data_IF_421742423808
#
_entry.id   IF_421742423808
#
_cell.length_a   1.000
_cell.length_b   1.000
_cell.length_c   1.000
_cell.angle_alpha   90.00
_cell.angle_beta   90.00
_cell.angle_gamma   90.00
#
_symmetry.space_group_name_H-M   'P 1'
#
loop_
_entity.id
_entity.type
_entity.pdbx_description
1 polymer ?
#
# COMPACT_ATOMS: atom_id res chain seq x y z
N UNK A 1 -4.36 -4.79 -7.33
CA UNK A 1 -3.28 -4.09 -6.69
C UNK A 1 -2.25 -4.86 -6.22
N UNK A 2 -1.01 -4.88 -6.12
CA UNK A 2 0.51 -5.09 -5.72
C UNK A 2 -0.13 -6.91 -5.00
N UNK A 3 -0.27 -7.73 -6.26
CA UNK A 3 -0.49 -9.08 -6.08
C UNK A 3 0.25 -10.41 -4.99
N UNK A 4 1.74 -9.84 -4.94
CA UNK A 4 2.56 -10.65 -4.29
C UNK A 4 2.67 -10.39 -2.41
N UNK A 5 1.90 -8.72 -2.38
CA UNK A 5 1.74 -8.33 -1.09
C UNK A 5 0.56 -9.41 -0.18
N UNK A 6 0.94 -9.16 1.50
CA UNK A 6 -0.39 -10.04 2.38
C UNK A 6 -1.24 -8.74 2.17
N UNK A 7 -2.63 -8.93 2.12
CA UNK A 7 -3.69 -8.16 2.02
C UNK A 7 -3.43 -6.92 3.62
N UNK A 8 -2.66 -7.78 4.52
CA UNK A 8 -2.05 -6.92 6.06
C UNK A 8 -1.21 -5.97 5.85
N UNK A 9 -0.24 -6.20 4.90
CA UNK A 9 0.47 -5.36 4.44
C UNK A 9 0.22 -4.37 3.26
N UNK A 10 -0.61 -4.53 2.35
CA UNK A 10 -1.00 -3.68 1.99
C UNK A 10 -1.81 -2.57 2.64
N UNK A 11 -2.31 -2.76 3.92
CA UNK A 11 -3.37 -1.94 4.57
C UNK A 11 -2.49 -0.84 5.57
N UNK A 12 -1.67 -1.86 6.16
CA UNK A 12 -0.17 -1.32 6.59
C UNK A 12 0.49 0.18 5.74
N UNK A 13 0.81 -0.23 4.12
CA UNK A 13 1.25 0.65 4.05
C UNK A 13 0.18 1.85 3.25
N UNK A 14 -1.42 1.82 3.04
CA UNK A 14 -2.51 2.43 3.04
C UNK A 14 -2.24 3.23 4.53
N UNK A 15 -2.10 2.67 5.04
CA UNK A 15 -2.64 3.96 6.91
C UNK A 15 -0.87 4.35 6.49
N UNK A 16 0.33 4.02 6.52
CA UNK A 16 1.28 5.33 6.45
C UNK A 16 1.35 6.09 5.32
N UNK A 17 0.56 6.00 4.45
CA UNK A 17 0.77 6.92 3.28
C UNK A 17 -0.80 8.00 3.64
N UNK A 18 -1.32 7.45 4.68
CA UNK A 18 -2.39 8.39 4.69
C UNK A 18 -3.99 8.38 3.53
N UNK A 19 -3.81 6.38 3.53
CA UNK A 19 -5.56 6.56 1.96
C UNK A 19 -6.38 5.50 2.76
N UNK A 20 -5.69 5.27 3.92
CA UNK A 20 -6.56 3.65 4.36
C UNK A 20 -7.96 4.03 4.38
N UNK A 21 -8.68 5.20 4.51
CA UNK A 21 -10.04 5.46 4.27
C UNK A 21 -10.50 5.43 2.97
N UNK A 22 -9.63 5.27 1.92
CA UNK A 22 -9.49 5.11 0.46
C UNK A 22 -9.95 3.12 -0.10
N UNK A 23 -9.58 2.59 1.04
CA UNK A 23 -9.27 1.74 0.49
C UNK A 23 -9.70 0.34 1.08
N UNK A 24 -10.56 0.74 2.24
CA UNK A 24 -11.43 -0.36 2.80
C UNK A 24 -13.12 -0.07 2.26
N UNK A 25 -13.33 -0.90 1.71
CA UNK A 25 -14.68 -0.59 0.98
C UNK A 25 -15.30 -2.13 0.91
N UNK A 26 -16.01 -2.49 1.63
CA UNK A 26 -16.81 -3.76 1.74
C UNK A 26 -16.38 -5.09 1.49
N UNK A 27 -15.28 -5.09 2.65
CA UNK A 27 -14.82 -6.22 3.35
C UNK A 27 -13.15 -6.60 2.69
N UNK A 28 -13.22 -5.78 1.74
CA UNK A 28 -11.67 -6.14 1.24
C UNK A 28 -11.24 -4.90 0.63
N UNK A 29 -10.06 -4.74 0.44
CA UNK A 29 -8.76 -3.59 -0.23
C UNK A 29 -8.74 -3.56 -1.19
N UNK A 30 -9.51 -2.37 -1.95
CA UNK A 30 -9.83 -1.53 -2.97
C UNK A 30 -9.13 -0.67 -3.15
N UNK A 31 -7.89 -0.39 -3.92
CA UNK A 31 -7.41 0.61 -4.06
C UNK A 31 -7.56 1.26 -5.60
N UNK A 32 -9.01 1.17 -6.34
CA UNK A 32 -9.10 1.77 -7.56
C UNK A 32 -9.13 3.25 -7.24
N UNK A 33 -9.81 3.48 -6.06
CA UNK A 33 -9.73 5.09 -5.53
C UNK A 33 -8.89 5.97 -5.24
N UNK A 34 -7.79 5.02 -5.09
CA UNK A 34 -6.15 5.63 -5.26
C UNK A 34 -5.37 6.48 -6.10
N UNK A 35 -4.82 7.54 -5.87
CA UNK A 35 -4.36 8.21 -7.12
C UNK A 35 -3.37 7.49 -7.68
N UNK A 36 -2.26 7.77 -9.01
CA UNK A 36 -1.64 7.38 -9.45
C UNK A 36 0.06 7.56 -8.59
N UNK A 37 -0.04 9.00 -7.92
CA UNK A 37 0.69 9.39 -7.03
C UNK A 37 1.16 8.41 -5.97
N UNK A 38 0.09 8.15 -5.07
CA UNK A 38 -0.37 7.22 -4.18
C UNK A 38 0.11 5.85 -4.54
N UNK A 39 0.11 5.42 -5.35
CA UNK A 39 0.13 3.84 -5.98
C UNK A 39 2.06 3.97 -6.16
N UNK A 40 2.18 5.34 -6.84
CA UNK A 40 3.99 5.40 -7.14
C UNK A 40 4.47 5.63 -5.70
N UNK A 41 3.91 6.31 -4.62
CA UNK A 41 4.77 6.67 -3.31
C UNK A 41 4.89 5.18 -2.49
N UNK A 42 3.51 3.97 -2.74
CA UNK A 42 3.38 2.65 -2.40
C UNK A 42 4.45 1.55 -2.74
N UNK A 43 4.54 2.02 -3.93
CA UNK A 43 6.05 1.31 -4.55
C UNK A 43 7.01 2.06 -3.92
N UNK A 44 7.36 2.87 -4.18
CA UNK A 44 8.47 3.63 -3.24
C UNK A 44 8.82 3.22 -1.64
N UNK A 45 7.64 3.23 -0.99
CA UNK A 45 7.87 2.68 0.06
C UNK A 45 7.68 1.38 0.79
N UNK A 46 7.64 0.06 -0.23
CA UNK A 46 7.69 -1.50 -0.32
C UNK A 46 9.07 -1.71 -0.76
N UNK A 47 10.00 -0.47 -2.03
CA UNK A 47 11.08 -0.63 -1.84
C UNK A 47 12.23 -0.47 -0.25
N UNK A 48 11.77 0.54 0.07
CA UNK A 48 12.54 1.32 1.07
C UNK A 48 12.38 0.19 2.59
N UNK A 49 11.46 -0.75 2.31
CA UNK A 49 11.24 -1.34 3.63
C UNK A 49 12.26 -2.71 3.21
N UNK A 50 12.45 -3.05 1.88
CA UNK A 50 12.99 -4.07 1.80
C UNK A 50 14.84 -3.31 1.63
N UNK A 51 14.77 -2.35 0.90
CA UNK A 51 16.38 -1.85 1.18
C UNK A 51 16.83 -2.02 2.79
N UNK A 52 16.11 -1.41 3.36
CA UNK A 52 16.21 -1.42 5.21
C UNK A 52 16.60 -2.53 5.96
N UNK A 53 15.67 -3.78 5.35
CA UNK A 53 16.07 -4.86 5.93
C UNK A 53 16.76 -6.38 5.18
N UNK A 54 17.62 -5.43 4.13
CA UNK A 54 18.62 -6.04 3.57
C UNK A 54 20.30 -5.95 4.42
N UNK A 55 19.98 -4.52 5.07
CA UNK A 55 21.38 -4.05 5.72
C UNK A 55 21.32 -4.54 7.00
#
# INVERSE_FOLDING_TARGET
MARYLSDQTKFEFAQELGVADKVTQGGSLYFGHVSSKNCGNFVKLAIQRVEQNML
#
